data_IF_203701199276
#
_entry.id   IF_203701199276
#
_cell.length_a   1.000
_cell.length_b   1.000
_cell.length_c   1.000
_cell.angle_alpha   90.00
_cell.angle_beta   90.00
_cell.angle_gamma   90.00
#
_symmetry.space_group_name_H-M   'P 1'
#
loop_
_entity.id
_entity.type
_entity.pdbx_description
1 polymer ?
#
# COMPACT_ATOMS: atom_id res chain seq x y z
N UNK A 1 -15.62 -15.32 32.01
CA UNK A 1 -15.23 -15.83 30.80
C UNK A 1 -15.82 -15.79 29.26
N UNK A 2 -16.79 -15.71 28.95
CA UNK A 2 -17.39 -15.80 27.44
C UNK A 2 -17.28 -14.50 26.94
N UNK A 3 -17.18 -13.28 27.81
CA UNK A 3 -17.46 -11.70 27.82
C UNK A 3 -16.16 -11.63 27.02
N UNK A 4 -15.09 -11.72 27.91
CA UNK A 4 -14.11 -11.79 28.16
C UNK A 4 -13.03 -12.51 26.32
N UNK A 5 -13.59 -13.77 26.36
CA UNK A 5 -13.18 -14.47 24.75
C UNK A 5 -13.82 -13.80 23.92
N UNK A 6 -15.32 -13.17 24.09
CA UNK A 6 -15.91 -12.81 22.69
C UNK A 6 -14.94 -10.98 22.54
N UNK A 7 -14.34 -10.54 23.65
CA UNK A 7 -13.94 -9.19 23.73
C UNK A 7 -12.67 -9.45 22.60
N UNK A 8 -11.93 -10.42 23.57
CA UNK A 8 -10.78 -11.07 22.37
C UNK A 8 -10.81 -11.64 20.97
N UNK A 9 -11.82 -12.40 20.79
CA UNK A 9 -12.01 -12.92 19.40
C UNK A 9 -12.34 -11.64 18.78
N UNK A 10 -13.08 -10.56 19.08
CA UNK A 10 -13.76 -9.26 18.21
C UNK A 10 -12.40 -8.55 18.28
N UNK A 11 -11.38 -8.11 18.99
CA UNK A 11 -9.94 -7.51 18.76
C UNK A 11 -9.35 -8.45 18.03
N UNK A 12 -9.49 -9.61 17.77
CA UNK A 12 -8.69 -10.86 16.60
C UNK A 12 -9.43 -10.48 15.88
N UNK A 13 -10.30 -10.48 15.47
CA UNK A 13 -11.56 -10.22 14.35
C UNK A 13 -11.17 -8.78 13.19
N UNK A 14 -10.67 -7.76 14.91
CA UNK A 14 -10.44 -6.39 14.31
C UNK A 14 -9.53 -6.26 13.60
N UNK A 15 -7.93 -7.09 14.02
CA UNK A 15 -6.59 -6.97 13.55
C UNK A 15 -6.69 -8.11 12.55
N UNK A 16 -7.69 -9.09 12.13
CA UNK A 16 -8.07 -9.74 11.08
C UNK A 16 -8.27 -9.39 9.75
N UNK A 17 -9.09 -8.04 9.52
CA UNK A 17 -9.22 -7.45 8.39
C UNK A 17 -8.17 -6.06 8.06
N UNK A 18 -7.05 -5.84 7.73
CA UNK A 18 -6.38 -5.23 7.16
C UNK A 18 -7.22 -4.92 5.72
N UNK A 19 -7.56 -3.20 5.58
CA UNK A 19 -8.35 -2.53 4.93
C UNK A 19 -7.29 -2.61 3.39
N UNK A 20 -8.15 -3.07 2.58
CA UNK A 20 -6.83 -3.09 1.05
C UNK A 20 -7.23 -1.76 -0.08
N UNK A 21 -6.57 -1.06 -0.67
CA UNK A 21 -7.18 -0.25 -1.76
C UNK A 21 -6.03 -0.31 -2.68
N UNK A 22 -6.90 -0.68 -3.61
CA UNK A 22 -5.89 -0.07 -5.07
C UNK A 22 -5.67 0.73 -5.09
N UNK A 23 -4.22 1.35 -5.48
CA UNK A 23 -3.78 2.73 -5.52
C UNK A 23 -3.89 3.08 -7.29
N UNK A 24 -3.34 4.60 -7.64
CA UNK A 24 -3.39 4.87 -9.03
C UNK A 24 -2.59 4.89 -9.70
N UNK A 25 -2.49 5.07 -11.14
CA UNK A 25 -1.24 5.19 -12.11
C UNK A 25 -1.45 6.30 -12.84
N UNK A 26 -1.97 7.68 -12.78
CA UNK A 26 -2.45 8.45 -13.16
C UNK A 26 -1.51 9.46 -13.39
N UNK A 27 -0.17 9.78 -12.56
CA UNK A 27 0.79 10.55 -12.36
C UNK A 27 0.23 12.29 -12.51
N UNK A 28 0.06 13.11 -13.23
CA UNK A 28 0.05 14.36 -13.24
C UNK A 28 -1.64 14.31 -14.33
N UNK A 29 -1.94 13.33 -14.45
CA UNK A 29 -3.40 13.78 -15.47
C UNK A 29 -4.72 13.42 -14.49
N UNK A 30 -5.28 14.20 -15.02
CA UNK A 30 -6.33 14.76 -14.23
C UNK A 30 -8.05 14.54 -14.59
N UNK A 31 -8.96 13.71 -13.99
CA UNK A 31 -10.11 13.25 -14.07
C UNK A 31 -11.21 14.09 -13.67
N UNK A 32 -10.85 15.41 -15.05
CA UNK A 32 -11.75 16.63 -14.57
C UNK A 32 -11.52 17.46 -13.71
N UNK A 33 -12.73 18.46 -12.62
CA UNK A 33 -12.34 18.95 -11.76
C UNK A 33 -11.84 18.29 -10.33
N UNK A 34 -11.44 19.65 -9.92
CA UNK A 34 -10.73 19.22 -8.70
C UNK A 34 -11.49 18.47 -7.34
N UNK A 35 -12.74 18.78 -7.49
CA UNK A 35 -14.16 18.26 -6.74
C UNK A 35 -14.27 16.56 -7.09
N UNK A 36 -14.65 16.73 -8.27
CA UNK A 36 -14.48 15.16 -8.69
C UNK A 36 -13.22 14.53 -8.03
N UNK A 37 -11.80 14.81 -8.34
CA UNK A 37 -11.14 14.57 -8.15
C UNK A 37 -10.83 13.88 -6.27
N UNK A 38 -11.22 15.03 -5.55
CA UNK A 38 -10.93 14.62 -4.18
C UNK A 38 -12.48 13.61 -3.77
N UNK A 39 -13.38 13.42 -4.67
CA UNK A 39 -14.47 12.74 -4.28
C UNK A 39 -13.85 11.25 -4.39
N UNK A 40 -13.51 10.84 -5.75
CA UNK A 40 -12.66 9.72 -6.13
C UNK A 40 -11.54 9.13 -5.36
N UNK A 41 -10.91 9.88 -4.94
CA UNK A 41 -9.77 9.71 -3.60
C UNK A 41 -10.23 9.62 -2.77
N UNK A 42 -11.11 10.01 -2.14
CA UNK A 42 -11.80 10.04 -0.52
C UNK A 42 -12.44 8.45 -0.78
N UNK A 43 -13.05 8.38 -1.97
CA UNK A 43 -13.78 6.88 -1.83
C UNK A 43 -12.88 6.19 -1.93
N UNK A 44 -11.83 6.10 -2.62
CA UNK A 44 -10.80 5.13 -2.61
C UNK A 44 -10.24 4.73 -1.49
N UNK A 45 -9.77 5.61 -1.00
CA UNK A 45 -8.49 5.71 0.52
C UNK A 45 -9.47 5.37 1.80
N UNK A 46 -10.60 6.24 2.00
CA UNK A 46 -11.61 5.85 3.07
C UNK A 46 -11.05 4.67 3.87
N UNK A 47 -10.51 4.70 5.48
CA UNK A 47 -10.57 2.89 5.77
C UNK A 47 -9.60 2.48 5.72
N UNK A 48 -8.59 2.99 4.44
CA UNK A 48 -7.44 1.85 3.99
C UNK A 48 -6.33 1.92 4.52
N UNK A 49 -5.71 0.86 4.92
CA UNK A 49 -4.86 0.48 5.45
C UNK A 49 -3.30 0.72 4.69
N UNK A 50 -3.69 -0.09 3.88
CA UNK A 50 -2.23 -1.11 2.73
C UNK A 50 -3.15 -0.43 1.32
N UNK A 51 -1.79 0.12 0.75
CA UNK A 51 -2.39 0.53 -0.76
C UNK A 51 -1.41 -0.24 -1.65
N UNK A 52 -2.47 -0.93 -2.51
CA UNK A 52 -1.80 -2.18 -2.86
C UNK A 52 -1.72 -1.10 -4.74
N UNK A 53 -0.79 -0.43 -4.97
CA UNK A 53 -0.16 0.34 -6.29
C UNK A 53 0.30 1.87 -5.84
N UNK A 54 0.01 2.82 -6.15
CA UNK A 54 0.87 4.10 -5.95
C UNK A 54 -0.18 5.22 -5.29
N UNK A 55 0.21 5.64 -4.13
CA UNK A 55 -0.60 7.08 -3.53
C UNK A 55 -0.73 8.04 -4.47
N UNK A 56 -1.33 8.39 -5.22
CA UNK A 56 -0.95 9.64 -5.93
C UNK A 56 -2.59 10.86 -5.40
N UNK A 57 -1.65 11.37 -4.71
CA UNK A 57 -2.45 12.60 -4.07
C UNK A 57 -2.07 14.18 -4.85
N UNK A 58 -3.48 14.46 -6.33
CA UNK A 58 -2.48 15.68 -6.93
C UNK A 58 -4.05 16.57 -6.70
N UNK A 59 -3.62 17.90 -7.00
CA UNK A 59 -4.56 18.66 -7.36
C UNK A 59 -5.79 19.21 -6.24
N UNK A 60 -5.14 18.92 -5.36
CA UNK A 60 -5.75 18.98 -3.84
C UNK A 60 -5.97 20.51 -3.36
N UNK A 61 -7.51 20.96 -3.34
CA UNK A 61 -7.62 22.41 -2.63
C UNK A 61 -7.19 22.27 -0.90
N UNK A 62 -6.77 23.54 -0.55
CA UNK A 62 -6.61 23.76 0.74
C UNK A 62 -7.66 23.32 1.97
N UNK A 63 -9.09 23.84 1.53
CA UNK A 63 -10.13 23.71 2.09
C UNK A 63 -10.87 22.43 2.53
N UNK A 64 -10.54 20.92 2.30
CA UNK A 64 -10.91 19.71 1.61
C UNK A 64 -9.87 19.49 2.91
N UNK A 65 -10.85 18.11 3.67
CA UNK A 65 -10.23 17.37 4.76
C UNK A 65 -10.18 15.81 3.90
N UNK A 66 -8.30 15.55 4.24
CA UNK A 66 -7.62 14.74 4.03
C UNK A 66 -7.92 13.63 5.45
N UNK A 67 -8.61 13.68 6.34
CA UNK A 67 -8.73 12.71 7.73
C UNK A 67 -8.53 11.16 7.01
N UNK A 68 -9.16 10.97 5.84
CA UNK A 68 -9.48 9.96 5.42
C UNK A 68 -8.08 9.04 4.91
N UNK A 69 -6.97 10.11 5.14
CA UNK A 69 -5.88 9.45 4.81
C UNK A 69 -4.81 8.90 6.05
N UNK A 70 -4.92 9.12 6.99
CA UNK A 70 -4.82 9.10 8.85
C UNK A 70 -4.75 7.36 8.46
N UNK A 71 -5.40 6.47 8.36
CA UNK A 71 -5.50 4.83 8.13
C UNK A 71 -3.83 4.34 7.38
N UNK A 72 -3.75 4.96 6.59
CA UNK A 72 -2.60 4.44 5.97
C UNK A 72 -1.38 3.87 6.40
N UNK A 73 -0.97 2.92 6.56
CA UNK A 73 0.44 2.16 6.84
C UNK A 73 1.44 2.00 6.27
N UNK A 74 0.87 1.06 5.24
CA UNK A 74 1.73 1.14 3.73
C UNK A 74 1.58 1.38 2.66
N UNK A 75 2.15 1.88 1.80
CA UNK A 75 2.21 1.92 -0.16
C UNK A 75 3.42 0.96 -0.43
N UNK A 76 2.54 0.18 -1.81
CA UNK A 76 3.26 -0.98 -2.14
C UNK A 76 4.39 -0.04 -3.10
N UNK A 77 4.15 0.76 -3.74
CA UNK A 77 4.46 1.40 -5.45
C UNK A 77 5.03 2.78 -5.00
N UNK A 78 5.49 3.89 -5.52
CA UNK A 78 4.98 5.17 -4.98
C UNK A 78 4.58 5.66 -4.41
N UNK A 79 4.73 7.15 -3.45
CA UNK A 79 4.05 8.23 -3.47
C UNK A 79 4.10 9.72 -3.90
N UNK A 80 3.53 10.19 -4.70
CA UNK A 80 2.97 11.40 -5.29
C UNK A 80 2.46 12.14 -4.92
N UNK A 81 2.99 13.40 -4.32
CA UNK A 81 2.14 14.76 -3.73
C UNK A 81 2.35 15.72 -4.71
N UNK A 82 1.51 16.01 -5.66
CA UNK A 82 1.61 17.17 -6.78
C UNK A 82 0.83 18.05 -6.84
N UNK A 83 1.14 19.62 -6.88
CA UNK A 83 0.32 20.61 -7.22
C UNK A 83 -0.78 20.95 -6.09
N UNK A 84 -0.77 20.50 -4.72
CA UNK A 84 -1.63 20.72 -3.74
C UNK A 84 -1.81 22.23 -3.16
N UNK A 85 -3.11 22.12 -2.38
CA UNK A 85 -2.59 23.64 -1.61
C UNK A 85 -2.57 22.93 -0.26
N UNK A 86 -2.60 21.97 0.36
CA UNK A 86 -2.76 21.71 1.79
C UNK A 86 -1.80 22.13 2.54
N UNK A 87 -1.86 22.17 3.81
CA UNK A 87 -0.85 22.45 4.49
C UNK A 87 0.50 21.42 5.19
N UNK A 88 -0.40 20.37 5.11
CA UNK A 88 0.29 18.77 5.87
C UNK A 88 -0.78 17.79 5.17
N UNK A 89 -0.17 16.37 5.04
CA UNK A 89 -1.01 15.52 4.37
C UNK A 89 -0.76 14.76 5.72
N UNK A 90 -2.33 14.03 6.31
CA UNK A 90 -2.18 13.77 7.37
C UNK A 90 -1.93 11.89 7.26
N UNK A 91 -0.54 11.66 6.67
CA UNK A 91 -0.10 10.18 6.83
C UNK A 91 1.17 9.70 7.99
N UNK A 92 0.49 10.27 9.16
CA UNK A 92 1.50 10.15 10.52
C UNK A 92 1.85 8.61 10.58
N UNK A 93 0.41 7.33 10.09
CA UNK A 93 0.69 6.06 10.11
C UNK A 93 1.43 5.39 9.16
N UNK A 94 1.55 5.89 8.12
CA UNK A 94 2.51 5.59 7.13
C UNK A 94 4.11 5.20 7.43
N UNK A 95 4.54 3.87 7.72
CA UNK A 95 5.73 3.33 7.95
C UNK A 95 6.47 2.97 6.82
N UNK A 96 6.06 2.64 5.85
CA UNK A 96 6.93 1.98 4.55
C UNK A 96 6.50 2.41 3.22
N UNK A 97 7.43 2.72 2.64
CA UNK A 97 6.68 2.48 1.20
C UNK A 97 7.71 1.98 -0.06
N UNK A 98 7.20 0.60 -0.15
CA UNK A 98 8.14 -0.71 -0.69
C UNK A 98 8.61 -0.51 -2.19
N UNK A 99 7.91 0.59 -3.03
CA UNK A 99 8.93 1.05 -4.26
C UNK A 99 8.71 -0.19 -5.33
N UNK A 100 8.03 -0.80 -5.01
CA UNK A 100 7.61 -1.54 -6.25
C UNK A 100 7.41 -1.41 -7.53
N UNK A 101 7.07 -0.32 -7.40
CA UNK A 101 7.09 0.93 -8.93
C UNK A 101 7.69 2.01 -8.55
N UNK A 102 8.25 2.79 -9.42
CA UNK A 102 8.60 4.08 -9.00
C UNK A 102 7.98 5.02 -9.85
N UNK A 103 7.85 6.45 -9.96
CA UNK A 103 7.72 8.01 -10.40
C UNK A 103 9.20 8.05 -10.99
N UNK A 104 9.06 8.40 -12.30
CA UNK A 104 9.85 8.79 -12.99
C UNK A 104 11.14 7.21 -12.88
N UNK A 105 10.72 5.92 -12.93
CA UNK A 105 11.47 5.01 -12.84
C UNK A 105 12.38 5.25 -11.61
N UNK A 106 12.92 6.52 -10.94
CA UNK A 106 13.83 6.42 -9.69
C UNK A 106 13.21 6.87 -8.55
N UNK A 107 12.34 7.06 -8.16
CA UNK A 107 11.56 7.66 -6.91
C UNK A 107 10.78 7.04 -6.44
N UNK A 108 10.65 6.53 -5.17
CA UNK A 108 9.72 5.87 -4.22
C UNK A 108 8.69 7.00 -3.58
N UNK A 109 9.30 8.63 -3.62
CA UNK A 109 8.72 9.23 -3.04
C UNK A 109 8.73 10.80 -3.55
N UNK A 110 8.12 11.53 -4.56
CA UNK A 110 7.84 12.52 -5.24
C UNK A 110 6.75 13.47 -4.38
N UNK A 111 7.47 14.41 -3.85
CA UNK A 111 6.47 15.63 -3.74
C UNK A 111 7.08 16.84 -4.48
N UNK A 112 5.91 17.86 -4.86
CA UNK A 112 6.92 18.54 -5.92
C UNK A 112 5.61 19.65 -6.15
N UNK A 113 5.56 20.85 -6.03
CA UNK A 113 5.01 22.36 -6.77
C UNK A 113 3.76 22.71 -5.35
N UNK A 114 3.78 21.87 -4.34
CA UNK A 114 2.64 21.63 -3.36
C UNK A 114 2.43 23.59 -2.83
N UNK A 115 1.28 24.08 -3.95
CA UNK A 115 1.73 25.27 -2.98
C UNK A 115 0.80 26.42 -4.23
N UNK A 116 0.09 27.08 -3.31
CA UNK A 116 -1.01 28.20 -4.11
C UNK A 116 0.26 29.75 -5.02
N UNK A 117 -0.29 29.43 -6.54
CA UNK A 117 0.61 30.24 -7.19
C UNK A 117 0.88 31.35 -6.32
N UNK A 118 -0.38 32.27 -6.48
CA UNK A 118 -0.70 33.73 -5.95
C UNK A 118 -1.34 33.56 -5.03
N UNK A 119 -1.10 32.65 -3.94
CA UNK A 119 -1.69 32.60 -2.51
C UNK A 119 -0.85 32.64 -1.57
N UNK A 120 -1.19 32.40 -0.31
CA UNK A 120 -0.69 31.89 0.63
C UNK A 120 -0.79 30.32 1.72
N UNK A 121 -1.59 29.19 0.65
CA UNK A 121 -1.60 28.33 0.62
C UNK A 121 -0.62 27.18 0.29
N UNK A 122 -0.51 26.11 0.47
CA UNK A 122 1.22 25.44 0.44
C UNK A 122 1.45 24.42 1.65
N UNK A 123 1.95 23.12 1.46
CA UNK A 123 2.69 22.32 2.07
C UNK A 123 3.69 23.02 2.73
N UNK A 124 3.48 22.69 3.99
CA UNK A 124 4.61 22.97 4.81
C UNK A 124 5.28 21.92 5.77
N UNK A 125 4.65 21.13 5.79
CA UNK A 125 4.87 19.85 6.81
C UNK A 125 4.66 18.47 5.86
N UNK A 126 5.24 17.58 5.45
CA UNK A 126 5.38 16.43 5.24
C UNK A 126 4.40 15.64 6.21
N UNK A 127 4.17 15.80 7.02
CA UNK A 127 3.38 14.64 7.86
C UNK A 127 4.20 13.43 8.15
N UNK A 128 5.25 12.60 7.76
CA UNK A 128 5.74 11.31 7.54
C UNK A 128 6.35 11.20 8.67
N UNK A 129 5.63 11.44 10.04
CA UNK A 129 6.34 11.53 11.35
C UNK A 129 6.41 9.50 11.77
N UNK A 130 6.13 8.80 11.31
CA UNK A 130 6.22 7.17 11.26
C UNK A 130 7.04 6.66 10.15
N UNK A 131 7.42 7.28 8.97
CA UNK A 131 8.08 6.90 7.98
C UNK A 131 9.98 6.32 8.16
N UNK A 132 9.72 5.09 8.44
CA UNK A 132 10.90 4.61 8.89
C UNK A 132 11.36 3.92 7.29
N UNK A 133 11.24 3.65 6.52
CA UNK A 133 11.66 2.68 5.37
C UNK A 133 11.43 3.21 3.90
N UNK A 134 11.96 3.09 3.39
CA UNK A 134 12.01 3.41 1.81
C UNK A 134 12.19 2.05 1.28
N UNK A 135 12.16 0.79 1.14
CA UNK A 135 12.62 -0.47 1.04
C UNK A 135 13.38 -0.22 -0.94
N UNK A 136 12.70 0.37 -2.02
CA UNK A 136 12.93 0.58 -3.19
C UNK A 136 12.59 2.02 -3.47
N UNK A 137 13.81 2.31 -4.43
CA UNK A 137 13.82 3.76 -5.28
C UNK A 137 14.24 5.32 -3.93
N UNK A 138 14.31 6.28 -4.76
CA UNK A 138 15.28 7.76 -4.33
C UNK A 138 13.85 8.90 -3.88
N UNK A 139 14.01 9.54 -3.70
CA UNK A 139 13.24 10.56 -2.71
C UNK A 139 13.64 12.17 -3.38
N UNK A 140 12.48 12.43 -4.19
CA UNK A 140 12.32 14.05 -4.93
C UNK A 140 11.64 15.02 -3.91
N UNK A 141 11.97 15.44 -3.63
CA UNK A 141 11.23 17.16 -2.64
C UNK A 141 11.58 18.15 -3.41
N UNK A 142 10.89 18.67 -4.47
CA UNK A 142 11.42 20.08 -5.42
C UNK A 142 10.34 20.88 -5.37
N UNK A 143 10.59 22.41 -5.49
CA UNK A 143 9.61 23.34 -5.40
C UNK A 143 8.72 23.66 -4.39
N UNK A 144 8.50 23.52 -3.26
CA UNK A 144 7.78 23.30 -1.97
C UNK A 144 7.89 24.62 -1.84
N UNK A 145 7.45 26.05 -2.01
CA UNK A 145 7.83 27.11 -1.32
C UNK A 145 7.51 27.30 0.17
N UNK A 146 6.65 26.72 1.25
CA UNK A 146 6.50 26.80 2.22
C UNK A 146 7.45 25.25 3.21
N UNK A 147 7.67 24.58 2.88
CA UNK A 147 8.30 23.28 2.83
C UNK A 147 9.88 23.77 3.55
N UNK A 148 10.51 23.70 4.81
CA UNK A 148 11.34 24.38 5.44
C UNK A 148 12.52 22.94 5.73
N UNK A 149 11.99 22.10 6.56
CA UNK A 149 12.81 21.11 6.94
C UNK A 149 13.15 19.99 6.52
N UNK A 150 12.37 19.93 4.84
CA UNK A 150 12.97 18.79 4.30
C UNK A 150 14.06 17.99 4.12
N UNK A 151 15.48 19.22 4.01
CA UNK A 151 16.60 18.87 3.44
C UNK A 151 17.53 18.58 5.27
N UNK A 152 17.06 18.52 6.38
CA UNK A 152 17.28 18.46 7.66
C UNK A 152 16.58 17.07 7.95
N UNK A 153 15.71 16.22 7.65
CA UNK A 153 15.40 14.77 7.54
C UNK A 153 16.82 13.73 6.96
N UNK A 154 17.18 12.74 8.02
CA UNK A 154 18.18 11.80 7.80
C UNK A 154 17.38 10.75 6.82
N UNK A 155 17.77 11.07 5.65
CA UNK A 155 17.27 10.22 4.44
C UNK A 155 18.24 8.92 4.50
N UNK A 156 19.11 8.94 4.95
CA UNK A 156 20.43 7.90 5.47
C UNK A 156 19.57 6.84 6.20
N UNK A 157 18.76 6.87 7.17
CA UNK A 157 17.37 5.91 7.97
C UNK A 157 17.02 5.58 7.44
N UNK A 158 16.07 6.34 6.38
CA UNK A 158 14.72 5.96 5.40
C UNK A 158 14.93 5.10 4.22
N UNK A 159 16.01 5.65 3.49
CA UNK A 159 16.07 4.49 2.67
C UNK A 159 17.25 3.81 2.81
N UNK A 160 16.59 2.64 2.18
CA UNK A 160 17.15 1.39 2.41
C UNK A 160 18.95 1.64 1.71
N UNK A 161 18.42 1.85 0.31
CA UNK A 161 19.94 1.81 -1.22
C UNK A 161 20.11 3.04 -0.31
N UNK A 162 21.44 3.34 0.11
CA UNK A 162 22.43 4.39 0.28
C UNK A 162 23.02 5.00 -0.90
N UNK A 163 22.91 4.58 -2.23
CA UNK A 163 23.24 5.15 -3.35
C UNK A 163 21.37 5.29 -4.74
N UNK A 164 20.76 5.28 -3.57
CA UNK A 164 19.58 6.09 -4.11
C UNK A 164 19.55 7.28 -4.49
N UNK A 165 18.61 8.12 -5.38
CA UNK A 165 19.43 9.06 -5.86
C UNK A 165 18.12 10.07 -4.53
N UNK A 166 18.74 11.12 -3.94
CA UNK A 166 17.87 11.76 -3.08
C UNK A 166 18.10 13.48 -3.72
N UNK A 167 16.64 13.60 -3.96
CA UNK A 167 17.09 14.94 -4.97
C UNK A 167 16.02 16.16 -3.98
N UNK A 168 16.43 17.54 -3.21
CA UNK A 168 16.18 18.26 -2.86
C UNK A 168 16.28 19.80 -3.43
N UNK A 169 15.68 20.11 -3.48
CA UNK A 169 15.87 21.66 -4.33
C UNK A 169 14.77 22.52 -4.28
N UNK A 170 15.37 24.08 -4.38
CA UNK A 170 14.16 24.93 -4.76
C UNK A 170 13.24 24.80 -3.43
N UNK A 171 13.38 24.67 -2.00
CA UNK A 171 12.31 24.59 -1.33
C UNK A 171 12.37 25.80 -0.59
N UNK A 172 11.33 25.88 0.18
CA UNK A 172 11.11 26.94 1.43
C UNK A 172 12.56 27.28 2.23
N UNK A 173 12.36 28.83 2.27
CA UNK A 173 14.10 28.89 3.15
C UNK A 173 14.37 28.27 4.08
N UNK A 174 15.46 28.21 4.39
CA UNK A 174 16.15 27.82 5.84
C UNK A 174 16.46 28.30 6.82
N UNK A 175 15.02 28.45 7.27
CA UNK A 175 15.02 29.26 8.61
C UNK A 175 15.28 28.36 9.75
N UNK A 176 16.78 29.11 9.97
CA UNK A 176 17.78 28.75 11.03
C UNK A 176 16.91 28.92 12.45
N UNK A 177 15.68 29.97 12.21
CA UNK A 177 15.26 30.55 13.51
C UNK A 177 14.16 29.66 14.45
N UNK A 178 13.60 28.67 13.63
CA UNK A 178 12.18 27.74 14.26
C UNK A 178 12.57 26.23 13.92
N UNK A 179 13.69 26.21 15.14
CA UNK A 179 13.54 24.87 15.49
C UNK A 179 12.94 25.19 16.93
N UNK A 180 11.55 24.92 16.49
CA UNK A 180 10.67 24.42 17.82
C UNK A 180 10.96 23.53 18.63
N UNK A 181 11.33 23.38 20.34
CA UNK A 181 11.95 22.55 20.81
C UNK A 181 11.04 21.24 20.46
N UNK A 182 10.34 20.87 19.77
CA UNK A 182 9.86 19.74 19.01
C UNK A 182 9.73 19.28 17.85
N UNK A 183 11.37 19.54 17.03
CA UNK A 183 11.52 19.29 16.13
C UNK A 183 11.50 17.63 16.35
N UNK A 184 10.77 17.07 15.27
CA UNK A 184 10.57 15.67 14.93
C UNK A 184 11.40 14.85 14.91
N UNK A 185 12.52 14.33 15.93
CA UNK A 185 13.20 13.18 16.24
C UNK A 185 12.42 12.14 16.16
N UNK A 186 11.97 11.60 14.41
CA UNK A 186 11.85 10.22 13.69
C UNK A 186 12.87 9.50 14.97
N UNK A 187 12.72 8.14 15.06
CA UNK A 187 13.44 7.40 15.77
C UNK A 187 14.12 7.04 14.90
N UNK A 188 15.55 6.87 14.93
CA UNK A 188 16.54 6.51 14.08
C UNK A 188 16.30 5.03 13.94
N UNK A 189 16.49 4.52 13.16
CA UNK A 189 16.47 2.38 13.56
C UNK A 189 17.41 2.13 12.31
N UNK A 190 18.24 2.94 12.01
CA UNK A 190 19.01 2.57 11.07
C UNK A 190 21.17 2.72 11.30
N UNK A 191 20.98 4.17 11.52
CA UNK A 191 22.56 5.02 11.08
C UNK A 191 22.76 4.49 12.60
N UNK A 192 22.04 4.97 13.76
CA UNK A 192 22.03 4.75 15.55
C UNK A 192 22.50 3.36 15.61
N UNK A 193 22.60 2.25 14.80
CA UNK A 193 22.53 0.86 15.07
C UNK A 193 23.92 0.17 15.77
N UNK A 194 23.57 -0.79 16.31
CA UNK A 194 25.16 -1.66 16.35
C UNK A 194 25.85 -1.71 15.25
N UNK A 195 26.85 -2.35 14.85
CA UNK A 195 27.49 -2.65 13.41
C UNK A 195 26.98 -4.39 12.99
N UNK A 196 26.46 -4.78 14.12
CA UNK A 196 26.64 -6.25 14.47
C UNK A 196 24.91 -6.58 13.95
N UNK A 197 23.95 -5.24 14.12
CA UNK A 197 23.01 -5.60 13.32
C UNK A 197 22.37 -5.60 11.89
N UNK A 198 22.64 -6.82 11.48
CA UNK A 198 21.97 -6.50 10.01
C UNK A 198 20.38 -6.13 9.19
N UNK A 199 20.51 -5.39 10.24
CA UNK A 199 19.56 -4.48 9.40
C UNK A 199 19.19 -3.45 10.26
N UNK A 200 17.35 -3.28 10.96
CA UNK A 200 16.99 -2.42 11.75
C UNK A 200 17.65 -2.72 13.27
N UNK A 201 17.37 -1.42 14.00
CA UNK A 201 17.43 -1.21 15.92
C UNK A 201 16.32 -0.39 16.27
N UNK A 202 16.22 -1.23 17.70
CA UNK A 202 14.78 -0.45 18.80
C UNK A 202 16.14 0.35 19.31
N UNK A 203 17.48 0.54 19.42
CA UNK A 203 18.22 1.10 20.77
C UNK A 203 19.65 0.73 19.47
N UNK A 204 20.85 1.19 20.57
CA UNK A 204 22.12 1.38 20.45
C UNK A 204 22.79 -0.24 20.70
N UNK A 205 22.59 -0.24 21.29
CA UNK A 205 23.63 -1.68 22.22
C UNK A 205 23.37 -3.16 20.86
N UNK A 206 24.40 -3.87 21.27
CA UNK A 206 24.53 -4.80 19.88
C UNK A 206 22.98 -6.39 19.83
N UNK A 207 22.48 -5.94 21.74
CA UNK A 207 21.52 -7.04 21.79
C UNK A 207 20.14 -6.32 21.56
N UNK A 208 19.87 -5.27 20.54
CA UNK A 208 19.04 -4.01 20.48
C UNK A 208 18.28 -4.31 18.80
N UNK A 209 19.13 -5.56 18.25
CA UNK A 209 18.58 -5.56 16.67
C UNK A 209 17.30 -6.05 16.33
N UNK A 210 16.85 -5.30 15.85
CA UNK A 210 15.61 -6.32 14.92
C UNK A 210 15.79 -7.56 14.69
N UNK A 211 14.40 -8.54 14.10
CA UNK A 211 14.67 -9.55 13.26
C UNK A 211 14.58 -9.21 11.64
N UNK A 212 15.81 -9.96 11.34
CA UNK A 212 16.49 -9.35 9.85
C UNK A 212 15.22 -9.45 8.79
N UNK A 213 13.17 -10.20 9.16
CA UNK A 213 12.71 -9.77 8.25
C UNK A 213 11.71 -8.56 8.64
N UNK A 214 12.33 -7.60 9.79
CA UNK A 214 11.68 -6.13 9.79
C UNK A 214 12.04 -5.47 8.78
N UNK A 215 10.77 -4.12 8.39
CA UNK A 215 11.54 -3.30 7.57
C UNK A 215 10.62 -2.19 8.91
N UNK A 216 11.90 -0.94 8.74
CA UNK A 216 11.44 0.28 9.28
C UNK A 216 11.79 0.27 10.79
N UNK A 217 11.61 -0.49 11.20
CA UNK A 217 12.21 -1.12 12.83
C UNK A 217 10.88 -1.84 13.18
N UNK A 218 11.29 -1.67 14.95
CA UNK A 218 10.47 -3.13 15.67
C UNK A 218 10.47 -2.57 17.03
N UNK A 219 9.98 -3.51 18.20
CA UNK A 219 9.81 -3.01 19.30
C UNK A 219 10.65 -4.06 20.11
N UNK A 220 11.40 -5.22 19.55
CA UNK A 220 12.00 -5.97 20.33
C UNK A 220 12.75 -6.87 18.88
N UNK A 221 13.62 -7.97 19.36
CA UNK A 221 14.30 -8.69 18.42
C UNK A 221 13.40 -9.99 17.67
N UNK A 222 11.98 -9.93 18.36
CA UNK A 222 11.27 -11.06 17.33
C UNK A 222 11.00 -10.35 16.05
N UNK A 223 10.59 -11.58 15.56
CA UNK A 223 9.75 -11.31 13.60
C UNK A 223 8.35 -11.18 14.16
N UNK A 224 7.87 -10.89 15.16
CA UNK A 224 6.34 -10.55 15.70
C UNK A 224 6.78 -9.19 16.32
N UNK A 225 8.12 -8.70 16.56
CA UNK A 225 8.16 -7.15 17.00
C UNK A 225 8.12 -6.23 15.81
N UNK A 226 8.44 -6.45 14.55
CA UNK A 226 8.39 -5.69 13.40
C UNK A 226 6.80 -4.63 13.59
N UNK A 227 7.65 -3.20 12.80
CA UNK A 227 6.78 -2.68 12.92
C UNK A 227 5.68 -2.51 11.25
N UNK A 228 6.56 -3.17 10.34
CA UNK A 228 6.04 -3.97 8.81
C UNK A 228 6.92 -4.88 8.66
N UNK A 229 6.67 -5.77 8.13
CA UNK A 229 7.11 -6.92 7.26
C UNK A 229 7.81 -7.10 6.23
N UNK A 230 9.20 -6.85 6.04
CA UNK A 230 10.27 -6.89 4.56
C UNK A 230 9.78 -7.48 3.97
N UNK A 231 9.64 -8.50 4.08
CA UNK A 231 9.16 -9.77 2.63
C UNK A 231 7.19 -9.47 3.20
N UNK A 232 7.09 -11.10 3.74
CA UNK A 232 5.71 -11.07 4.16
C UNK A 232 5.12 -11.28 5.83
N UNK A 233 4.01 -10.22 5.35
CA UNK A 233 3.21 -10.73 7.56
C UNK A 233 3.02 -12.04 7.18
N UNK A 234 2.81 -12.94 7.74
CA UNK A 234 2.40 -14.07 8.52
C UNK A 234 1.71 -14.03 9.73
N UNK A 235 0.26 -13.83 9.46
CA UNK A 235 -0.66 -13.48 10.89
C UNK A 235 0.35 -13.00 11.76
N UNK A 236 0.86 -11.87 11.05
CA UNK A 236 1.53 -11.22 12.53
C UNK A 236 3.14 -11.19 12.77
N UNK A 237 3.59 -12.36 12.43
CA UNK A 237 4.92 -12.79 12.28
C UNK A 237 5.65 -12.37 10.87
N UNK A 238 7.07 -11.87 10.81
CA UNK A 238 7.15 -11.50 9.56
C UNK A 238 8.23 -12.77 8.86
N UNK A 239 7.96 -13.08 7.76
CA UNK A 239 8.59 -14.22 6.99
C UNK A 239 9.10 -14.28 5.39
N UNK A 240 10.10 -14.64 5.20
CA UNK A 240 10.83 -14.53 4.06
C UNK A 240 9.96 -14.79 2.69
N UNK A 241 9.36 -15.31 3.35
CA UNK A 241 8.07 -16.73 2.59
C UNK A 241 6.98 -16.87 3.14
N UNK A 242 5.45 -16.87 2.37
CA UNK A 242 4.88 -17.63 2.77
C UNK A 242 5.03 -19.41 2.78
N UNK A 243 4.35 -19.88 3.77
CA UNK A 243 3.92 -21.23 3.91
C UNK A 243 3.39 -22.10 2.66
N UNK A 244 4.50 -22.79 1.71
CA UNK A 244 4.62 -23.34 0.54
C UNK A 244 3.60 -24.67 0.74
N UNK A 245 2.92 -24.77 -0.61
CA UNK A 245 1.83 -25.59 -0.83
C UNK A 245 2.44 -26.91 -0.48
N UNK A 246 3.01 -26.77 -1.43
CA UNK A 246 4.05 -28.67 -0.88
C UNK A 246 5.03 -28.51 0.45
N UNK A 247 5.10 -29.51 1.08
CA UNK A 247 6.41 -30.20 2.12
C UNK A 247 6.78 -31.00 1.68
N UNK A 248 8.66 -31.00 1.79
CA UNK A 248 9.22 -32.12 1.59
C UNK A 248 9.09 -33.19 2.73
N UNK A 249 8.84 -34.11 2.96
CA UNK A 249 8.48 -35.31 3.95
C UNK A 249 9.84 -36.68 3.87
N UNK A 250 10.31 -36.09 5.04
CA UNK A 250 11.91 -37.06 4.53
C UNK A 250 11.71 -38.21 4.97
N UNK A 251 10.80 -38.86 5.94
CA UNK A 251 10.37 -40.20 5.48
C UNK A 251 9.56 -41.20 4.38
N UNK A 252 8.85 -40.31 3.32
CA UNK A 252 8.66 -40.93 2.28
C UNK A 252 9.55 -39.81 1.07
N UNK A 253 10.03 -39.60 1.18
CA UNK A 253 11.07 -38.97 0.16
C UNK A 253 10.21 -38.69 -0.78
N UNK A 254 9.31 -37.64 -0.63
CA UNK A 254 8.10 -36.83 -1.59
C UNK A 254 7.80 -35.96 -1.08
N UNK A 255 7.17 -34.99 -1.59
CA UNK A 255 6.70 -33.69 -1.74
C UNK A 255 4.96 -34.15 -1.06
N UNK A 256 4.61 -33.57 -0.12
CA UNK A 256 2.92 -33.69 0.14
C UNK A 256 2.72 -32.47 0.88
N UNK A 257 1.37 -32.64 0.59
CA UNK A 257 0.27 -30.77 0.58
C UNK A 257 0.66 -30.49 2.51
N UNK A 258 0.84 -29.61 2.38
CA UNK A 258 1.43 -28.76 3.56
C UNK A 258 -0.25 -28.42 4.30
N UNK A 259 -1.05 -28.73 5.12
CA UNK A 259 -2.12 -28.22 5.26
C UNK A 259 -2.08 -26.69 6.47
N UNK A 260 -0.68 -26.43 6.52
CA UNK A 260 -0.39 -25.09 7.06
C UNK A 260 -0.16 -23.86 5.64
N UNK A 261 -0.35 -24.46 4.75
CA UNK A 261 0.11 -23.51 3.30
C UNK A 261 -0.82 -22.28 3.14
N UNK A 262 0.04 -21.20 3.14
CA UNK A 262 -0.89 -19.83 2.23
C UNK A 262 -0.02 -19.40 1.45
N UNK A 263 -1.23 -18.34 0.76
CA UNK A 263 -0.96 -18.13 -0.64
C UNK A 263 -0.01 -16.91 -0.30
N UNK A 264 0.83 -16.15 -1.29
CA UNK A 264 1.19 -15.04 -0.84
C UNK A 264 -0.12 -13.71 -2.11
N UNK A 265 -0.12 -13.00 -1.12
CA UNK A 265 -0.91 -11.85 -2.23
C UNK A 265 -0.64 -10.44 -1.44
N UNK A 266 0.60 -9.92 -2.23
CA UNK A 266 0.88 -8.86 -2.16
C UNK A 266 2.53 -8.88 -1.11
N UNK A 267 1.80 -8.46 -0.07
CA UNK A 267 3.37 -8.65 1.48
C UNK A 267 2.14 -9.25 2.74
N UNK A 268 1.28 -10.24 2.37
CA UNK A 268 0.83 -10.55 3.46
C UNK A 268 0.26 -12.29 2.52
N UNK A 269 0.70 -13.43 3.79
CA UNK A 269 0.19 -14.74 3.07
C UNK A 269 -1.58 -14.96 4.04
N UNK A 270 -1.82 -15.17 2.66
CA UNK A 270 -3.53 -15.22 2.88
C UNK A 270 -4.11 -17.12 3.08
N UNK A 271 -4.36 -17.62 3.54
CA UNK A 271 -4.87 -19.05 3.45
C UNK A 271 -6.12 -19.74 2.38
N UNK A 272 -6.49 -17.96 1.61
CA UNK A 272 -7.23 -18.31 0.21
C UNK A 272 -7.19 -16.85 -0.48
N UNK A 273 -6.99 -17.05 -2.06
CA UNK A 273 -6.97 -15.86 -2.28
C UNK A 273 -8.31 -15.20 -2.74
N UNK A 274 -9.01 -13.90 -2.58
CA UNK A 274 -9.93 -12.56 -2.75
C UNK A 274 -10.50 -13.30 -4.06
N UNK A 275 -11.41 -12.90 -3.93
CA UNK A 275 -12.96 -13.63 -4.91
C UNK A 275 -12.25 -12.78 -6.72
N UNK A 276 -12.25 -12.13 -6.74
CA UNK A 276 -11.05 -11.69 -8.48
C UNK A 276 -9.72 -11.88 -8.79
N UNK A 277 -9.35 -12.90 -7.56
CA UNK A 277 -7.85 -13.01 -8.16
C UNK A 277 -7.73 -14.92 -8.28
N UNK A 278 -7.00 -15.20 -8.96
CA UNK A 278 -6.28 -16.29 -9.57
C UNK A 278 -5.39 -16.83 -8.68
N UNK A 279 -5.26 -18.14 -8.14
CA UNK A 279 -4.36 -18.86 -7.88
C UNK A 279 -3.46 -19.31 -8.69
N UNK A 280 -1.83 -18.95 -8.74
CA UNK A 280 -1.06 -19.34 -9.57
C UNK A 280 0.36 -19.55 -8.63
N UNK A 281 0.41 -21.28 -8.51
CA UNK A 281 1.19 -22.11 -7.70
C UNK A 281 0.80 -21.48 -5.95
N UNK A 282 1.70 -21.02 -5.25
CA UNK A 282 1.63 -20.20 -4.03
C UNK A 282 1.23 -19.19 -3.71
N UNK A 283 0.37 -18.15 -5.01
CA UNK A 283 0.18 -16.91 -4.97
C UNK A 283 -0.60 -16.37 -5.73
N UNK A 284 -1.58 -15.34 -5.08
CA UNK A 284 -2.73 -14.85 -5.60
C UNK A 284 -2.21 -13.16 -6.89
N UNK A 285 -2.73 -14.09 -8.03
CA UNK A 285 -2.37 -13.48 -9.37
C UNK A 285 -3.71 -12.71 -9.87
N UNK A 286 -3.51 -11.18 -10.17
CA UNK A 286 -4.48 -10.62 -10.79
C UNK A 286 -5.00 -11.54 -12.53
N UNK A 287 -4.14 -12.08 -12.85
CA UNK A 287 -3.80 -12.75 -14.23
C UNK A 287 -3.30 -13.39 -14.43
N UNK A 288 -3.70 -15.04 -15.43
CA UNK A 288 -2.41 -15.88 -15.44
C UNK A 288 -1.24 -15.35 -16.49
N UNK A 289 -0.17 -16.08 -15.82
CA UNK A 289 1.11 -16.07 -17.06
C UNK A 289 0.98 -16.26 -18.51
N UNK A 290 1.52 -15.73 -19.53
CA UNK A 290 1.43 -15.71 -20.88
C UNK A 290 1.01 -17.04 -21.09
N UNK A 291 2.06 -18.26 -20.62
CA UNK A 291 1.96 -19.48 -20.61
C UNK A 291 0.91 -20.89 -20.20
N UNK A 292 -0.02 -20.08 -19.10
CA UNK A 292 -0.77 -20.60 -18.89
C UNK A 292 -2.54 -19.99 -19.01
N UNK A 293 -3.38 -20.57 -18.53
CA UNK A 293 -5.00 -20.40 -18.74
C UNK A 293 -5.77 -20.17 -17.35
N UNK A 294 -6.51 -19.23 -17.11
CA UNK A 294 -7.54 -19.79 -16.49
C UNK A 294 -8.82 -20.77 -16.30
N UNK A 295 -8.20 -21.69 -15.20
CA UNK A 295 -9.25 -22.77 -15.22
C UNK A 295 -10.32 -22.61 -13.89
N UNK A 296 -11.48 -23.05 -13.76
CA UNK A 296 -12.01 -23.23 -12.93
C UNK A 296 -12.03 -24.66 -12.16
N UNK A 297 -11.49 -24.95 -11.00
CA UNK A 297 -11.11 -26.57 -10.26
C UNK A 297 -11.86 -25.96 -8.93
N UNK A 298 -12.88 -26.84 -8.71
CA UNK A 298 -13.81 -26.78 -7.00
C UNK A 298 -14.09 -25.37 -6.60
N UNK A 299 -14.49 -24.83 -7.46
CA UNK A 299 -15.03 -23.74 -7.23
C UNK A 299 -13.95 -22.60 -6.95
N UNK A 300 -12.74 -22.97 -7.65
CA UNK A 300 -11.20 -21.74 -7.06
C UNK A 300 -10.80 -21.83 -8.25
N UNK A 301 -10.74 -20.51 -9.16
CA UNK A 301 -9.60 -20.11 -10.47
C UNK A 301 -8.27 -20.40 -10.18
N UNK A 302 -7.57 -20.45 -10.81
CA UNK A 302 -6.40 -21.39 -10.74
C UNK A 302 -5.87 -21.35 -12.39
N UNK A 303 -4.61 -20.89 -12.06
CA UNK A 303 -3.69 -20.87 -13.82
C UNK A 303 -3.33 -22.17 -13.83
N UNK A 304 -3.38 -22.61 -14.73
CA UNK A 304 -3.25 -23.87 -15.27
C UNK A 304 -1.93 -23.92 -16.81
N UNK A 305 -0.60 -24.17 -16.95
CA UNK A 305 -0.04 -24.14 -18.20
C UNK A 305 -0.83 -25.00 -19.49
N UNK A 306 -0.87 -24.17 -20.60
CA UNK A 306 -1.45 -24.04 -21.70
C UNK A 306 -0.94 -25.51 -21.86
N UNK A 307 -2.12 -26.68 -22.93
CA UNK A 307 -1.59 -27.95 -23.32
C UNK A 307 -1.19 -27.49 -24.96
N UNK A 308 -0.29 -26.70 -25.51
CA UNK A 308 -0.06 -26.06 -25.80
C UNK A 308 0.03 -24.46 -26.08
N UNK A 309 0.01 -23.85 -27.64
CA UNK A 309 -0.40 -22.31 -27.57
C UNK A 309 -1.22 -21.86 -26.86
N UNK A 310 -1.13 -20.99 -25.65
CA UNK A 310 -1.96 -20.19 -25.01
C UNK A 310 -3.55 -19.52 -25.93
N UNK A 311 -4.45 -19.50 -25.84
CA UNK A 311 -5.71 -18.88 -26.74
C UNK A 311 -5.45 -17.38 -26.39
N UNK A 312 -4.57 -16.88 -27.34
CA UNK A 312 -4.70 -15.32 -27.27
C UNK A 312 -5.96 -14.71 -26.69
N UNK A 313 -6.56 -13.85 -25.80
CA UNK A 313 -7.81 -13.65 -25.42
C UNK A 313 -8.23 -13.24 -26.22
N UNK A 314 -9.08 -13.21 -27.05
CA UNK A 314 -10.18 -12.49 -28.14
C UNK A 314 -10.52 -11.30 -27.78
N UNK A 315 -9.87 -10.65 -27.69
CA UNK A 315 -10.29 -9.25 -27.69
C UNK A 315 -11.34 -8.55 -28.52
N UNK A 316 -12.65 -8.83 -27.98
CA UNK A 316 -13.97 -8.40 -28.61
C UNK A 316 -13.42 -6.73 -28.38
N UNK A 317 -12.62 -5.78 -28.94
CA UNK A 317 -12.90 -4.71 -28.94
C UNK A 317 -13.27 -4.79 -30.89
N UNK A 318 -14.78 -4.32 -31.29
CA UNK A 318 -14.69 -3.87 -32.19
C UNK A 318 -13.94 -2.92 -32.85
N UNK A 319 -13.45 -3.62 -34.00
CA UNK A 319 -13.16 -2.67 -34.82
C UNK A 319 -14.54 -2.16 -35.69
N UNK A 320 -14.99 -0.80 -35.88
CA UNK A 320 -16.13 -0.54 -36.89
C UNK A 320 -17.04 -1.47 -36.55
N UNK A 321 -18.24 -1.96 -36.59
CA UNK A 321 -19.47 -2.25 -36.78
C UNK A 321 -20.47 -1.25 -36.74
N UNK A 322 -20.66 -0.54 -37.63
CA UNK A 322 -22.57 0.32 -37.10
C UNK A 322 -23.21 -0.05 -36.74
N UNK A 323 -23.20 1.82 -35.92
CA UNK A 323 -24.67 1.70 -34.95
C UNK A 323 -26.04 1.43 -35.84
N UNK A 324 -26.48 0.27 -35.26
CA UNK A 324 -28.11 -0.42 -35.51
C UNK A 324 -28.29 -1.34 -34.49
N UNK A 325 -28.36 -1.03 -33.12
CA UNK A 325 -29.44 -1.99 -32.19
C UNK A 325 -29.06 -1.46 -30.99
N UNK A 326 -28.92 -0.39 -30.33
CA UNK A 326 -29.27 0.11 -28.78
C UNK A 326 -30.33 0.26 -27.99
N UNK A 327 -31.74 -0.37 -29.03
CA UNK A 327 -32.65 -0.12 -28.41
C UNK A 327 -32.81 -1.21 -27.75
N UNK A 328 -32.57 -2.31 -27.77
CA UNK A 328 -32.99 -3.51 -27.32
C UNK A 328 -31.98 -4.09 -26.16
N UNK A 329 -31.13 -3.44 -25.91
CA UNK A 329 -30.01 -3.65 -24.89
C UNK A 329 -30.51 -2.66 -23.45
N UNK A 330 -31.21 -1.75 -23.55
CA UNK A 330 -31.90 -0.46 -22.58
C UNK A 330 -32.08 -0.92 -21.73
N UNK A 331 -33.01 -1.98 -21.91
CA UNK A 331 -33.66 -2.88 -20.40
C UNK A 331 -32.66 -3.70 -19.57
N UNK A 332 -31.53 -4.39 -20.44
CA UNK A 332 -30.40 -5.10 -19.95
C UNK A 332 -29.77 -4.34 -19.16
N UNK A 333 -29.45 -3.31 -19.11
CA UNK A 333 -28.51 -1.90 -18.89
C UNK A 333 -29.11 -1.65 -17.31
N UNK A 334 -30.62 -1.36 -17.46
CA UNK A 334 -31.13 -0.93 -16.35
C UNK A 334 -31.50 -2.17 -15.24
N UNK A 335 -31.70 -3.41 -15.66
CA UNK A 335 -31.60 -4.57 -14.82
C UNK A 335 -30.22 -5.06 -14.12
N UNK A 336 -29.06 -4.53 -14.85
CA UNK A 336 -27.60 -4.51 -14.43
C UNK A 336 -27.27 -3.39 -13.60
N UNK A 337 -27.79 -2.45 -13.86
CA UNK A 337 -27.70 -1.18 -12.61
C UNK A 337 -28.25 -1.57 -10.88
N UNK A 338 -29.55 -2.25 -11.51
CA UNK A 338 -30.48 -2.60 -10.03
C UNK A 338 -29.80 -3.30 -9.53
N UNK A 339 -29.46 -4.24 -10.25
CA UNK A 339 -28.39 -5.43 -9.25
C UNK A 339 -27.27 -5.05 -8.77
N UNK A 340 -26.18 -4.14 -9.17
CA UNK A 340 -25.38 -3.61 -8.65
C UNK A 340 -25.78 -2.69 -7.49
N UNK A 341 -26.49 -2.17 -7.49
CA UNK A 341 -26.53 -1.13 -6.62
C UNK A 341 -27.50 -1.81 -5.30
N UNK A 342 -27.80 -3.43 -5.70
CA UNK A 342 -28.79 -3.64 -4.53
C UNK A 342 -28.07 -4.50 -4.11
N UNK A 343 -26.71 -5.07 -4.05
CA UNK A 343 -25.44 -5.93 -3.70
C UNK A 343 -24.78 -5.17 -2.74
N UNK A 344 -24.77 -3.52 -2.69
CA UNK A 344 -23.76 -2.55 -1.95
C UNK A 344 -24.63 -1.92 -0.31
N UNK A 345 -25.99 -1.93 0.34
CA UNK A 345 -26.68 -1.64 1.17
C UNK A 345 -27.00 -2.56 1.89
N UNK A 346 -26.78 -3.47 2.06
CA UNK A 346 -27.13 -4.42 3.18
C UNK A 346 -25.65 -5.37 4.36
N UNK A 347 -25.55 -3.65 5.23
CA UNK A 347 -25.17 -3.98 6.72
C UNK A 347 -24.67 -2.67 6.96
N UNK A 348 -25.96 -1.97 7.25
CA UNK A 348 -25.88 -0.99 8.23
C UNK A 348 -27.51 -0.66 9.16
N UNK A 349 -27.63 -1.38 9.70
CA UNK A 349 -28.95 -1.33 10.80
C UNK A 349 -29.06 -2.59 11.50
N UNK A 350 -28.53 -2.84 12.63
CA UNK A 350 -29.09 -3.48 13.77
C UNK A 350 -28.28 -3.24 14.95
N UNK A 351 -28.75 -2.03 15.71
CA UNK A 351 -28.62 -2.15 17.00
C UNK A 351 -29.80 -0.50 17.87
N UNK A 352 -31.23 -1.33 17.75
CA UNK A 352 -32.07 -1.40 18.94
C UNK A 352 -33.22 -1.29 18.87
N UNK A 353 -33.73 -1.76 20.38
CA UNK A 353 -34.62 -2.19 20.73
C UNK A 353 -34.67 -4.04 21.03
N UNK A 354 -34.31 -4.24 22.48
CA UNK A 354 -35.09 -4.64 23.61
C UNK A 354 -33.80 -4.75 24.73
#
# INVERSE_FOLDING_TARGET
LKKALLVRLFFVLLILYMCFCTGTQNVLSTTGNSEIQYNLTKEMYTGCEIVMGNLEITMMEHTRDFSFLQSIREVTGYILLAVNEFSRPPLDHLRVIRGTTLYENQYALAIMVNYQKDGQHGLQELGLTHLTEILEGGVKIIQNKYLSYAPKVNWLDIVKDGSAHIMIESNGPDSELEMSTNCHQLQLTKTVCAPQCNGRCFGRNPSECCHIECAGGCTGPLDTNCFACRNFNNSGSCAPQCPQTLIYNKHTFKLEPNPNAKYQYGSICVAQCPTNFLVDGSSCVSNCPSDKMEVEKNGVKRCEPCGGLCPKGVCLFSTAASIVNLKKYLHLIYILYEILMSSCITNLEILDSK
#
